data_IF_678037506426
#
_entry.id   IF_678037506426
#
_cell.length_a   1.000
_cell.length_b   1.000
_cell.length_c   1.000
_cell.angle_alpha   90.00
_cell.angle_beta   90.00
_cell.angle_gamma   90.00
#
_symmetry.space_group_name_H-M   'P 1'
#
loop_
_entity.id
_entity.type
_entity.pdbx_description
1 polymer ?
#
# COMPACT_ATOMS: atom_id res chain seq x y z
N UNK A 1 45.75 14.89 60.02
CA UNK A 1 44.55 14.34 59.29
C UNK A 1 43.17 15.70 58.19
N UNK A 2 43.87 15.66 56.65
CA UNK A 2 42.87 16.48 56.01
C UNK A 2 42.14 15.54 55.23
N UNK A 3 40.86 16.66 55.44
CA UNK A 3 39.61 16.10 54.95
C UNK A 3 39.62 16.28 53.41
N UNK A 4 39.31 15.01 53.04
CA UNK A 4 39.12 15.17 51.33
C UNK A 4 37.81 15.54 50.59
N UNK A 5 38.07 15.90 49.49
CA UNK A 5 37.35 17.04 48.71
C UNK A 5 35.92 16.41 48.64
N UNK A 6 35.06 17.32 49.53
CA UNK A 6 33.60 16.56 48.78
C UNK A 6 32.56 16.62 47.45
N UNK A 7 32.54 15.64 46.93
CA UNK A 7 31.88 15.35 45.32
C UNK A 7 30.34 15.95 45.68
N UNK A 8 30.40 17.29 45.09
CA UNK A 8 28.97 17.15 44.86
C UNK A 8 28.14 16.89 44.06
N UNK A 9 27.47 15.55 44.44
CA UNK A 9 26.53 14.94 43.51
C UNK A 9 25.30 16.12 43.04
N UNK A 10 25.07 16.78 42.39
CA UNK A 10 23.91 17.66 41.64
C UNK A 10 22.76 16.18 41.41
N UNK A 11 22.12 17.25 42.23
CA UNK A 11 20.50 16.74 42.31
C UNK A 11 19.64 16.82 41.45
N UNK A 12 20.23 16.22 39.96
CA UNK A 12 19.67 16.21 38.62
C UNK A 12 19.81 14.98 37.84
N UNK A 13 19.66 13.70 38.97
CA UNK A 13 19.33 12.19 38.55
C UNK A 13 18.00 11.86 38.55
N UNK A 14 17.77 12.74 37.81
CA UNK A 14 16.22 12.26 37.47
C UNK A 14 16.23 12.07 35.68
N UNK A 15 17.00 11.36 35.40
CA UNK A 15 17.43 10.38 34.03
C UNK A 15 15.57 9.92 34.04
N UNK A 16 14.57 10.95 33.74
CA UNK A 16 13.16 10.62 33.08
C UNK A 16 13.30 9.54 32.60
N UNK A 17 12.58 8.35 32.37
CA UNK A 17 12.58 7.30 31.63
C UNK A 17 12.07 7.74 30.05
N UNK A 18 12.89 8.24 29.16
CA UNK A 18 12.82 8.66 27.77
C UNK A 18 13.86 7.28 26.95
N UNK A 19 13.73 5.70 27.73
CA UNK A 19 13.46 4.58 26.71
C UNK A 19 12.05 4.98 26.10
N UNK A 20 11.73 5.83 25.33
CA UNK A 20 10.85 6.41 24.25
C UNK A 20 10.40 4.72 23.55
N UNK A 21 9.90 3.88 23.28
CA UNK A 21 9.54 2.89 23.41
C UNK A 21 10.53 2.23 21.47
N UNK A 22 11.74 1.85 21.93
CA UNK A 22 12.43 1.69 20.92
C UNK A 22 11.43 0.86 19.55
N UNK A 23 12.17 1.06 18.25
CA UNK A 23 11.27 0.98 17.13
C UNK A 23 11.59 -0.93 17.62
N UNK A 24 12.41 -1.56 18.37
CA UNK A 24 12.62 -2.67 17.87
C UNK A 24 12.27 -3.36 19.46
N UNK A 25 11.82 -2.79 20.41
CA UNK A 25 10.41 -3.22 21.16
C UNK A 25 9.12 -3.49 20.67
N UNK A 26 8.95 -2.29 19.83
CA UNK A 26 7.72 -2.79 19.21
C UNK A 26 7.49 -3.53 18.21
N UNK A 27 9.22 -3.92 17.42
CA UNK A 27 9.06 -5.01 16.37
C UNK A 27 8.71 -5.92 17.37
N UNK A 28 9.87 -6.05 18.37
CA UNK A 28 9.43 -7.56 19.25
C UNK A 28 8.37 -8.04 19.93
N UNK A 29 7.40 -7.28 20.25
CA UNK A 29 6.59 -7.36 20.76
C UNK A 29 4.84 -7.49 19.45
N UNK A 30 5.21 -7.01 18.71
CA UNK A 30 4.21 -7.33 17.43
C UNK A 30 4.88 -8.69 16.90
N UNK A 31 6.18 -9.14 17.05
CA UNK A 31 6.62 -10.21 16.86
C UNK A 31 6.14 -11.48 17.98
N UNK A 32 6.26 -11.49 19.19
CA UNK A 32 5.49 -12.49 20.33
C UNK A 32 4.30 -12.32 20.37
N UNK A 33 3.56 -11.21 19.89
CA UNK A 33 1.71 -10.90 20.02
C UNK A 33 1.57 -11.67 18.73
N UNK A 34 2.22 -12.06 17.70
CA UNK A 34 1.85 -12.63 16.27
C UNK A 34 1.00 -11.80 15.55
N UNK A 35 1.30 -10.09 15.53
CA UNK A 35 0.80 -9.57 14.48
C UNK A 35 0.62 -9.41 13.03
N UNK A 36 0.03 -9.93 12.07
CA UNK A 36 0.11 -9.56 10.96
C UNK A 36 0.03 -8.30 10.66
N UNK A 37 1.18 -7.37 10.90
CA UNK A 37 1.54 -5.89 10.49
C UNK A 37 1.60 -5.68 9.18
N UNK A 38 2.19 -6.50 8.26
CA UNK A 38 2.67 -6.11 6.90
C UNK A 38 1.31 -7.48 6.35
N UNK A 39 0.74 -7.22 4.12
CA UNK A 39 0.19 -7.89 4.01
C UNK A 39 1.10 -9.15 3.61
N UNK A 40 0.35 -10.13 3.37
CA UNK A 40 1.05 -11.63 3.08
C UNK A 40 2.33 -11.43 1.81
N UNK A 41 1.63 -10.85 0.84
CA UNK A 41 2.51 -10.62 -0.41
C UNK A 41 3.94 -9.86 -0.82
N UNK A 42 3.54 -8.35 0.44
CA UNK A 42 5.12 -7.90 1.01
C UNK A 42 6.35 -8.50 1.76
N UNK A 43 5.58 -9.93 2.45
CA UNK A 43 6.26 -10.66 3.47
C UNK A 43 7.09 -11.27 2.12
N UNK A 44 6.37 -11.84 1.54
CA UNK A 44 6.58 -12.51 0.65
C UNK A 44 8.13 -12.06 -0.51
N UNK A 45 7.37 -10.44 -0.80
CA UNK A 45 8.55 -9.42 -1.61
C UNK A 45 9.78 -9.64 -1.04
N UNK A 46 9.50 -8.99 0.66
CA UNK A 46 10.64 -8.81 1.57
C UNK A 46 11.75 -10.41 1.50
N UNK A 47 11.08 -11.29 1.53
CA UNK A 47 11.47 -12.73 1.77
C UNK A 47 12.07 -13.19 0.62
N UNK A 48 11.89 -12.90 -0.76
CA UNK A 48 13.00 -12.46 -2.14
C UNK A 48 13.77 -11.93 -2.07
N UNK A 49 13.58 -10.60 -1.63
CA UNK A 49 14.85 -9.57 -1.88
C UNK A 49 15.74 -10.10 -0.95
N UNK A 50 15.71 -10.37 0.27
CA UNK A 50 16.45 -10.67 0.94
C UNK A 50 16.91 -12.28 1.01
N UNK A 51 16.79 -12.28 0.32
CA UNK A 51 17.12 -14.20 -0.22
C UNK A 51 18.59 -14.00 -0.82
N UNK A 52 19.47 -15.10 -0.75
CA UNK A 52 20.78 -15.04 -1.82
C UNK A 52 20.21 -15.33 -2.86
N UNK A 53 19.53 -15.71 -3.58
CA UNK A 53 19.16 -15.53 -4.62
C UNK A 53 19.53 -14.66 -5.29
N UNK A 54 19.10 -13.21 -4.59
CA UNK A 54 18.85 -12.17 -5.62
C UNK A 54 20.19 -11.40 -5.40
N UNK A 55 21.15 -11.72 -4.24
CA UNK A 55 22.61 -11.45 -4.39
C UNK A 55 23.43 -12.08 -5.28
N UNK A 56 22.97 -13.54 -5.76
CA UNK A 56 23.33 -13.98 -6.76
C UNK A 56 23.05 -13.69 -8.17
N UNK A 57 21.83 -13.81 -8.15
CA UNK A 57 21.59 -13.35 -9.67
C UNK A 57 22.77 -11.79 -9.96
N UNK A 58 22.75 -10.67 -9.14
CA UNK A 58 23.75 -9.77 -9.27
C UNK A 58 24.85 -10.45 -9.72
N UNK A 59 25.41 -10.33 -10.82
CA UNK A 59 26.79 -11.33 -11.22
C UNK A 59 28.00 -10.41 -10.96
N UNK A 60 28.62 -10.62 -9.74
CA UNK A 60 29.43 -10.54 -8.65
C UNK A 60 30.60 -10.42 -9.89
N UNK A 61 31.23 -9.01 -10.33
CA UNK A 61 32.82 -9.63 -10.97
C UNK A 61 33.45 -10.58 -10.73
N UNK A 62 34.26 -11.34 -10.78
CA UNK A 62 34.92 -12.44 -10.38
C UNK A 62 35.81 -11.49 -9.41
N UNK A 63 36.50 -12.16 -8.42
CA UNK A 63 37.59 -11.58 -7.65
C UNK A 63 38.91 -11.37 -8.41
N UNK A 64 39.07 -9.61 -8.36
CA UNK A 64 40.28 -9.01 -8.83
C UNK A 64 40.86 -9.34 -7.67
N UNK A 65 42.69 -9.28 -8.47
CA UNK A 65 43.90 -9.32 -7.57
C UNK A 65 44.07 -8.90 -6.41
N UNK A 66 45.10 -8.69 -5.90
CA UNK A 66 45.30 -7.82 -4.24
C UNK A 66 45.13 -6.34 -5.37
N UNK A 67 44.10 -5.46 -4.42
CA UNK A 67 44.22 -4.15 -5.12
C UNK A 67 42.57 -3.86 -5.25
N UNK A 68 41.91 -5.09 -5.74
CA UNK A 68 40.63 -4.76 -6.08
C UNK A 68 39.27 -4.73 -5.02
N UNK A 69 38.94 -3.21 -5.61
CA UNK A 69 37.76 -2.71 -4.59
C UNK A 69 36.50 -3.96 -4.95
N UNK A 70 36.04 -4.54 -4.16
CA UNK A 70 34.81 -5.48 -4.51
C UNK A 70 34.74 -6.49 -5.32
N UNK A 71 35.85 -6.80 -6.00
CA UNK A 71 36.00 -7.40 -7.65
C UNK A 71 36.00 -6.70 -8.77
N UNK A 72 35.91 -5.19 -8.81
CA UNK A 72 36.28 -4.35 -9.41
C UNK A 72 37.98 -3.80 -9.62
N UNK A 73 38.12 -3.97 -10.82
CA UNK A 73 39.30 -3.93 -10.84
C UNK A 73 40.19 -1.99 -10.49
N UNK A 74 39.02 -0.96 -10.51
CA UNK A 74 39.61 0.36 -10.24
C UNK A 74 37.97 0.80 -9.05
N UNK A 75 38.01 1.85 -8.93
CA UNK A 75 37.03 2.62 -8.01
C UNK A 75 35.78 3.22 -8.95
N UNK A 76 36.55 3.68 -10.96
CA UNK A 76 35.79 4.30 -11.57
C UNK A 76 34.57 3.19 -11.89
N UNK A 77 35.71 2.03 -12.54
CA UNK A 77 35.27 0.71 -12.99
C UNK A 77 33.78 0.65 -12.13
N UNK A 78 34.08 0.17 -10.47
CA UNK A 78 32.87 0.35 -10.00
C UNK A 78 31.74 1.02 -9.91
N UNK A 79 32.08 2.67 -9.93
CA UNK A 79 31.27 3.72 -10.31
C UNK A 79 29.79 3.54 -11.51
N UNK A 80 31.06 3.65 -12.52
CA UNK A 80 30.65 3.15 -13.97
C UNK A 80 29.79 1.80 -13.98
N UNK A 81 29.79 0.76 -13.36
CA UNK A 81 28.90 -0.11 -13.26
C UNK A 81 27.68 -0.16 -12.26
N UNK A 82 27.82 0.62 -11.21
CA UNK A 82 26.58 0.89 -10.44
C UNK A 82 25.54 2.31 -11.37
N UNK A 83 26.23 2.68 -12.02
CA UNK A 83 25.83 3.79 -12.98
C UNK A 83 24.91 3.22 -14.08
N UNK A 84 25.48 2.38 -14.89
CA UNK A 84 24.60 1.22 -15.54
C UNK A 84 23.47 0.61 -15.16
N UNK A 85 23.72 -0.17 -13.81
CA UNK A 85 22.45 -0.72 -13.38
C UNK A 85 21.41 0.15 -12.79
N UNK A 86 21.80 1.36 -12.22
CA UNK A 86 20.52 2.17 -11.79
C UNK A 86 20.25 2.86 -12.83
N UNK A 87 20.63 3.00 -14.22
CA UNK A 87 19.76 3.48 -15.50
C UNK A 87 18.68 2.13 -16.00
N UNK A 88 19.20 0.76 -15.70
CA UNK A 88 18.75 -0.42 -16.02
C UNK A 88 17.55 -0.09 -15.28
N UNK A 89 17.56 0.06 -13.93
CA UNK A 89 16.23 -0.33 -12.57
C UNK A 89 15.16 1.06 -12.84
N UNK A 90 15.87 2.12 -13.24
CA UNK A 90 15.32 2.96 -13.37
C UNK A 90 14.44 3.28 -14.60
N UNK A 91 14.94 2.10 -16.05
CA UNK A 91 13.91 1.86 -16.85
C UNK A 91 12.92 0.92 -16.65
N UNK A 92 13.32 -0.26 -16.58
CA UNK A 92 12.44 -0.92 -16.09
C UNK A 92 11.23 -0.47 -14.94
N UNK A 93 11.29 0.14 -14.06
CA UNK A 93 10.29 0.96 -13.07
C UNK A 93 10.08 2.12 -14.01
N UNK A 94 10.31 2.69 -14.71
CA UNK A 94 9.74 3.70 -15.54
C UNK A 94 8.68 2.46 -16.72
N UNK A 95 9.05 1.29 -16.90
CA UNK A 95 7.97 0.63 -17.73
C UNK A 95 6.99 0.16 -17.30
N UNK A 96 7.35 -0.52 -15.63
CA UNK A 96 6.15 -1.27 -14.67
C UNK A 96 5.02 -0.01 -14.19
N UNK A 97 5.74 1.66 -14.34
CA UNK A 97 4.97 2.54 -14.03
C UNK A 97 4.04 2.57 -15.02
N UNK A 98 4.50 2.91 -16.19
CA UNK A 98 3.83 2.85 -17.48
C UNK A 98 2.40 1.99 -17.90
N UNK A 99 2.73 0.43 -17.08
CA UNK A 99 2.10 -0.34 -17.88
C UNK A 99 0.82 -0.37 -16.39
N UNK A 100 1.15 0.22 -15.05
CA UNK A 100 0.31 0.21 -14.20
C UNK A 100 -0.69 1.97 -14.64
N UNK A 101 0.03 2.75 -15.18
CA UNK A 101 -1.20 3.48 -15.55
C UNK A 101 -2.21 3.22 -16.28
N UNK A 102 -2.09 2.41 -17.04
CA UNK A 102 -2.70 1.63 -18.49
C UNK A 102 -3.48 0.80 -17.48
N UNK A 103 -2.93 0.08 -16.93
CA UNK A 103 -4.23 -0.88 -16.53
C UNK A 103 -5.18 -0.01 -15.58
N UNK A 104 -4.96 1.17 -14.68
CA UNK A 104 -5.23 1.81 -14.00
C UNK A 104 -6.61 2.55 -14.89
N UNK A 105 -5.92 3.01 -15.53
CA UNK A 105 -7.25 3.73 -16.93
C UNK A 105 -7.96 2.93 -17.11
N UNK A 106 -7.41 1.59 -17.75
CA UNK A 106 -8.56 0.91 -18.13
C UNK A 106 -9.27 0.25 -17.29
N UNK A 107 -9.17 -0.25 -16.16
CA UNK A 107 -10.08 -0.26 -14.97
C UNK A 107 -11.44 0.47 -14.60
N UNK A 108 -10.27 1.80 -14.68
CA UNK A 108 -11.74 3.44 -14.37
C UNK A 108 -12.73 3.09 -15.08
N UNK A 109 -12.16 2.92 -16.59
CA UNK A 109 -13.50 3.07 -18.04
C UNK A 109 -14.34 1.96 -17.50
N UNK A 110 -14.07 0.50 -17.34
CA UNK A 110 -14.69 -0.68 -17.35
C UNK A 110 -15.38 -0.51 -16.19
N UNK A 111 -15.14 0.01 -15.27
CA UNK A 111 -15.78 0.79 -14.06
C UNK A 111 -16.88 1.72 -14.45
N UNK A 112 -16.45 2.95 -15.17
CA UNK A 112 -17.73 3.51 -15.57
C UNK A 112 -18.46 2.97 -16.16
N UNK A 113 -18.34 2.16 -17.75
CA UNK A 113 -19.04 1.92 -18.14
C UNK A 113 -20.02 0.53 -17.68
N UNK A 114 -19.53 -0.25 -16.81
CA UNK A 114 -20.15 -1.24 -15.53
C UNK A 114 -21.49 -0.65 -14.87
N UNK A 115 -20.88 0.72 -14.36
CA UNK A 115 -22.23 1.58 -13.32
C UNK A 115 -23.16 1.84 -14.27
N UNK A 116 -22.66 2.18 -15.52
CA UNK A 116 -23.51 3.01 -16.82
C UNK A 116 -24.49 1.84 -17.33
N UNK A 117 -24.24 0.28 -17.49
CA UNK A 117 -24.96 -0.72 -17.85
C UNK A 117 -25.82 -1.20 -17.00
N UNK A 118 -25.63 -0.93 -15.70
CA UNK A 118 -26.35 -1.16 -14.24
C UNK A 118 -27.55 0.11 -14.37
N UNK A 119 -27.05 1.45 -14.48
CA UNK A 119 -27.72 2.16 -14.92
C UNK A 119 -28.95 2.12 -15.98
N UNK A 120 -28.91 2.11 -16.83
CA UNK A 120 -29.66 1.81 -17.96
C UNK A 120 -30.50 0.34 -17.87
N UNK A 121 -29.83 -0.65 -17.26
CA UNK A 121 -31.03 -1.45 -17.05
C UNK A 121 -31.90 -1.61 -16.04
N UNK A 122 -32.09 -0.97 -14.82
CA UNK A 122 -33.06 -0.27 -14.08
C UNK A 122 -33.86 0.69 -14.62
N UNK A 123 -33.05 1.46 -15.33
CA UNK A 123 -34.13 2.32 -16.39
C UNK A 123 -34.82 1.68 -17.24
N UNK A 124 -34.65 0.53 -17.81
CA UNK A 124 -35.59 0.24 -19.15
C UNK A 124 -36.54 -1.18 -18.13
N UNK A 125 -35.95 -1.27 -16.64
CA UNK A 125 -36.88 -2.31 -16.06
C UNK A 125 -38.23 -1.54 -15.65
N UNK A 126 -38.17 0.06 -15.49
CA UNK A 126 -39.14 0.97 -14.71
C UNK A 126 -39.72 1.50 -16.33
N UNK A 127 -39.02 1.32 -17.04
CA UNK A 127 -39.67 2.00 -18.83
C UNK A 127 -40.97 0.80 -18.76
N UNK A 128 -40.14 -0.37 -18.12
CA UNK A 128 -41.29 -1.51 -19.18
C UNK A 128 -42.61 -1.71 -17.71
N UNK A 129 -42.21 -1.43 -16.89
CA UNK A 129 -43.00 -1.08 -15.47
C UNK A 129 -44.45 -0.11 -15.53
N UNK A 130 -43.75 1.07 -16.57
CA UNK A 130 -44.65 2.05 -16.82
C UNK A 130 -45.29 1.71 -18.25
N UNK A 131 -45.02 0.99 -19.05
CA UNK A 131 -45.74 0.15 -20.19
C UNK A 131 -46.73 -0.98 -19.52
N UNK A 132 -46.44 -1.75 -18.46
CA UNK A 132 -47.45 -2.03 -18.14
C UNK A 132 -48.53 -1.76 -17.11
N UNK A 133 -48.61 -0.73 -16.43
CA UNK A 133 -49.55 -0.19 -15.65
C UNK A 133 -49.72 1.10 -16.15
N UNK A 134 -50.12 1.79 -17.49
CA UNK A 134 -50.36 2.96 -17.62
C UNK A 134 -51.55 3.76 -16.58
N UNK A 135 -50.47 4.26 -15.63
CA UNK A 135 -50.82 5.58 -14.65
C UNK A 135 -50.61 4.82 -13.35
N UNK A 136 -49.76 3.76 -13.02
CA UNK A 136 -49.14 3.71 -12.03
C UNK A 136 -48.04 3.66 -11.07
N UNK A 137 -47.21 3.96 -12.91
CA UNK A 137 -45.52 3.45 -12.94
C UNK A 137 -44.37 3.97 -11.32
N UNK A 138 -44.99 5.16 -10.49
CA UNK A 138 -44.14 5.12 -9.61
C UNK A 138 -44.76 6.06 -8.34
N UNK A 139 -45.32 5.20 -8.20
CA UNK A 139 -46.54 5.25 -6.71
C UNK A 139 -46.22 4.08 -6.19
N UNK A 140 -45.43 3.69 -5.44
CA UNK A 140 -45.03 2.84 -4.23
C UNK A 140 -46.57 3.31 -3.14
N UNK A 141 -46.81 2.52 -2.51
CA UNK A 141 -47.97 2.77 -1.66
C UNK A 141 -48.05 4.08 -0.78
N UNK A 142 -48.88 4.63 -0.70
CA UNK A 142 -49.11 6.43 0.03
C UNK A 142 -48.14 5.97 1.75
N UNK A 143 -47.60 4.75 2.17
CA UNK A 143 -46.96 5.25 3.70
C UNK A 143 -45.58 4.69 3.19
N UNK A 144 -45.23 4.75 2.43
CA UNK A 144 -43.29 4.56 1.68
C UNK A 144 -42.81 5.86 1.27
N UNK A 145 -43.70 6.66 0.27
CA UNK A 145 -43.51 8.06 0.25
C UNK A 145 -43.42 8.68 1.12
N UNK A 146 -43.65 9.14 2.11
CA UNK A 146 -43.58 9.87 3.47
C UNK A 146 -42.41 9.64 3.97
N UNK A 147 -41.75 8.09 3.64
CA UNK A 147 -40.28 8.00 4.15
C UNK A 147 -39.61 8.53 3.53
N UNK A 148 -39.78 8.84 1.74
CA UNK A 148 -38.71 8.91 0.82
C UNK A 148 -38.08 8.05 0.31
N UNK A 149 -38.70 6.99 0.72
CA UNK A 149 -38.37 5.12 -0.07
C UNK A 149 -39.30 5.46 -1.25
N UNK A 150 -38.21 5.43 -2.67
CA UNK A 150 -38.83 4.77 -3.72
C UNK A 150 -38.32 3.28 -3.91
N UNK A 151 -39.19 2.77 -5.13
CA UNK A 151 -38.89 1.20 -5.56
C UNK A 151 -37.14 0.89 -5.54
N UNK A 152 -36.58 1.85 -6.19
CA UNK A 152 -35.61 2.45 -6.65
C UNK A 152 -34.49 2.51 -5.24
N UNK A 153 -34.71 3.25 -4.20
CA UNK A 153 -33.99 2.92 -3.41
C UNK A 153 -34.18 1.41 -2.33
N UNK A 154 -35.57 0.94 -1.94
CA UNK A 154 -35.59 -0.74 -1.83
C UNK A 154 -34.79 -1.44 -2.50
N UNK A 155 -34.62 -1.79 -3.82
CA UNK A 155 -34.22 -2.90 -4.53
C UNK A 155 -32.63 -3.08 -5.26
N UNK A 156 -32.26 -1.52 -4.52
CA UNK A 156 -30.79 -1.30 -4.68
C UNK A 156 -30.11 -1.33 -3.23
N UNK A 157 -30.72 -1.67 -2.19
CA UNK A 157 -29.91 -1.65 -0.55
C UNK A 157 -29.40 -0.47 0.09
N UNK A 158 -29.55 0.69 -0.76
CA UNK A 158 -29.08 1.66 -0.36
C UNK A 158 -29.84 2.49 0.32
N UNK A 159 -29.86 2.67 1.36
CA UNK A 159 -29.98 3.31 3.02
C UNK A 159 -28.80 4.59 2.49
N UNK A 160 -29.40 5.75 1.76
CA UNK A 160 -28.99 6.89 2.28
C UNK A 160 -29.53 7.49 4.12
N UNK A 161 -28.77 7.19 4.44
CA UNK A 161 -29.36 7.55 6.03
C UNK A 161 -28.94 9.06 6.20
N UNK A 162 -30.03 10.06 5.79
CA UNK A 162 -29.98 11.69 6.30
C UNK A 162 -29.93 11.66 7.85
#
# INVERSE_FOLDING_TARGET
MSLGPLKFQAVGEDEEDDEAESLDSVKALTAKLQLQTRRPSYLEWTARVQSQAWHRAQARPKPGGPGAICGFDSMDSALEWLRRELREMQAQDRQLAGQLLRLRAQLHRLKVDQVCHLHQELLNEAEMELEMEPGAGLALAPPLRHLGLTRMNISARRFTLC
#
